data_IF_026313916029
#
_entry.id   IF_026313916029
#
_cell.length_a   1.000
_cell.length_b   1.000
_cell.length_c   1.000
_cell.angle_alpha   90.00
_cell.angle_beta   90.00
_cell.angle_gamma   90.00
#
_symmetry.space_group_name_H-M   'P 1'
#
loop_
_entity.id
_entity.type
_entity.pdbx_description
1 polymer ?
#
# COMPACT_ATOMS: atom_id res chain seq x y z
N UNK A 1 21.76 0.69 9.69
CA UNK A 1 21.08 -0.54 9.79
C UNK A 1 19.81 -0.78 9.23
N UNK A 2 19.96 -1.58 8.28
CA UNK A 2 19.51 -2.28 7.11
C UNK A 2 18.71 -3.84 7.63
N UNK A 3 17.28 -3.37 7.40
CA UNK A 3 15.97 -4.18 7.62
C UNK A 3 15.14 -4.53 6.88
N UNK A 4 14.75 -5.59 6.10
CA UNK A 4 14.01 -5.81 5.16
C UNK A 4 12.72 -6.15 5.50
N UNK A 5 11.94 -5.99 4.48
CA UNK A 5 10.44 -6.35 4.63
C UNK A 5 9.74 -7.49 3.02
N UNK A 6 9.06 -8.07 3.61
CA UNK A 6 8.61 -9.61 2.62
C UNK A 6 6.91 -9.04 2.13
N UNK A 7 6.74 -8.53 1.48
CA UNK A 7 4.96 -8.81 0.61
C UNK A 7 4.72 -9.17 -0.49
N UNK A 8 4.48 -10.78 -0.33
CA UNK A 8 4.29 -11.72 -0.99
C UNK A 8 3.00 -12.51 -0.71
N UNK A 9 1.91 -12.62 -2.22
CA UNK A 9 0.62 -13.34 -1.32
C UNK A 9 1.10 -14.99 -1.63
N UNK A 10 0.52 -15.70 -0.29
CA UNK A 10 1.15 -16.83 -0.98
C UNK A 10 -0.63 -17.53 -1.76
N UNK A 11 -0.34 -18.00 -2.68
CA UNK A 11 -1.28 -18.89 -3.19
C UNK A 11 -2.23 -20.32 -2.19
N UNK A 12 -3.11 -20.68 -2.21
CA UNK A 12 -3.97 -21.69 -1.70
C UNK A 12 -4.10 -22.12 -2.98
N UNK A 13 -4.20 -23.38 -3.07
CA UNK A 13 -4.67 -24.54 -4.31
C UNK A 13 -5.57 -25.32 -3.39
N UNK A 14 -6.94 -24.84 -3.63
CA UNK A 14 -8.10 -26.06 -3.03
C UNK A 14 -8.66 -27.11 -4.24
N UNK A 15 -8.33 -27.93 -4.32
CA UNK A 15 -8.94 -29.66 -5.24
C UNK A 15 -9.89 -29.67 -4.78
N UNK A 16 -10.92 -30.01 -5.65
CA UNK A 16 -12.31 -30.66 -4.94
C UNK A 16 -12.46 -32.00 -5.93
N UNK A 17 -12.82 -32.71 -5.11
CA UNK A 17 -12.47 -34.42 -5.70
C UNK A 17 -14.09 -34.73 -5.59
N UNK A 18 -15.09 -34.78 -6.47
CA UNK A 18 -16.05 -35.57 -6.69
C UNK A 18 -15.80 -37.18 -6.69
N UNK A 19 -16.06 -37.63 -5.34
CA UNK A 19 -15.95 -39.02 -5.38
C UNK A 19 -17.96 -39.72 -4.64
N UNK A 20 -18.48 -40.10 -5.89
CA UNK A 20 -19.20 -41.21 -5.56
C UNK A 20 -19.04 -42.61 -5.42
N UNK A 21 -19.25 -42.64 -3.50
CA UNK A 21 -19.15 -44.23 -2.99
C UNK A 21 -20.45 -44.19 -2.43
N UNK A 22 -20.85 -45.17 -2.67
CA UNK A 22 -21.94 -46.14 -2.01
C UNK A 22 -21.00 -46.11 -0.72
N UNK A 23 -21.53 -45.58 0.45
CA UNK A 23 -21.34 -45.94 2.00
C UNK A 23 -22.45 -46.69 2.30
N UNK A 24 -22.17 -48.03 2.84
CA UNK A 24 -23.16 -48.41 3.76
C UNK A 24 -22.57 -48.28 4.81
N UNK A 25 -23.17 -47.19 6.02
CA UNK A 25 -22.97 -46.62 6.85
C UNK A 25 -23.94 -47.40 8.34
N UNK A 26 -22.72 -47.93 9.32
CA UNK A 26 -23.38 -48.45 10.69
C UNK A 26 -24.36 -47.79 11.47
N UNK A 27 -25.41 -48.34 12.08
CA UNK A 27 -26.88 -47.98 12.16
C UNK A 27 -26.56 -47.28 13.79
N UNK A 28 -25.53 -45.97 13.99
CA UNK A 28 -25.65 -44.77 14.77
C UNK A 28 -27.09 -44.29 14.92
N UNK A 29 -27.75 -44.28 16.09
CA UNK A 29 -28.80 -43.41 16.24
C UNK A 29 -29.12 -42.24 15.83
N UNK A 30 -29.15 -41.54 14.70
CA UNK A 30 -29.46 -40.33 13.78
C UNK A 30 -30.54 -39.85 14.72
N UNK A 31 -30.01 -38.29 14.36
CA UNK A 31 -30.98 -37.60 15.27
C UNK A 31 -31.61 -36.62 14.49
N UNK A 32 -31.35 -37.31 13.12
CA UNK A 32 -32.71 -36.25 12.07
C UNK A 32 -33.46 -37.18 11.42
N UNK A 33 -33.93 -38.40 11.49
CA UNK A 33 -34.61 -39.43 11.12
C UNK A 33 -36.02 -39.16 11.66
N UNK A 34 -36.97 -38.87 10.81
CA UNK A 34 -38.23 -38.56 11.40
C UNK A 34 -39.29 -39.67 10.44
N UNK A 35 -40.47 -40.57 10.98
CA UNK A 35 -41.29 -41.27 10.55
C UNK A 35 -42.38 -40.60 10.28
N UNK A 36 -42.79 -40.47 8.81
CA UNK A 36 -43.96 -39.84 8.53
C UNK A 36 -45.22 -40.17 8.41
N UNK A 37 -46.46 -40.16 7.94
CA UNK A 37 -47.76 -40.93 8.23
C UNK A 37 -47.54 -42.07 7.44
N UNK A 38 -47.33 -42.53 6.88
CA UNK A 38 -47.31 -44.00 6.08
C UNK A 38 -46.04 -45.08 6.90
N UNK A 39 -45.71 -44.29 8.03
CA UNK A 39 -44.41 -45.22 8.25
C UNK A 39 -42.81 -45.07 7.72
N UNK A 40 -42.80 -44.64 6.45
CA UNK A 40 -41.46 -44.33 6.44
C UNK A 40 -40.40 -43.32 7.30
N UNK A 41 -39.35 -43.82 7.21
CA UNK A 41 -38.24 -42.86 7.68
C UNK A 41 -37.52 -42.20 7.47
N UNK A 42 -38.01 -40.84 6.82
CA UNK A 42 -37.29 -39.57 6.41
C UNK A 42 -36.37 -39.30 7.22
N UNK A 43 -34.70 -38.86 6.18
CA UNK A 43 -33.77 -38.39 6.82
C UNK A 43 -34.24 -36.91 6.55
N UNK A 44 -34.23 -35.56 7.34
CA UNK A 44 -34.15 -34.31 7.09
C UNK A 44 -33.08 -33.74 6.99
N UNK A 45 -32.91 -32.77 6.23
CA UNK A 45 -32.09 -31.84 6.18
C UNK A 45 -31.40 -31.14 7.38
N UNK A 46 -30.18 -30.76 8.04
CA UNK A 46 -30.47 -30.14 9.35
C UNK A 46 -30.36 -28.35 9.03
N UNK A 47 -30.03 -28.11 8.17
CA UNK A 47 -30.17 -26.77 7.65
C UNK A 47 -31.61 -25.84 7.69
N UNK A 48 -32.16 -26.60 6.32
CA UNK A 48 -34.01 -26.53 6.45
C UNK A 48 -34.93 -27.46 6.42
N UNK A 49 -34.75 -28.05 7.84
CA UNK A 49 -35.68 -29.25 8.20
C UNK A 49 -36.53 -29.88 7.02
N UNK A 50 -36.40 -29.87 5.61
CA UNK A 50 -37.46 -30.54 4.91
C UNK A 50 -36.56 -31.92 4.26
N UNK A 51 -37.02 -32.77 4.51
CA UNK A 51 -36.51 -34.27 3.58
C UNK A 51 -35.54 -34.04 2.74
N UNK A 52 -33.96 -35.34 2.84
CA UNK A 52 -33.18 -35.27 1.81
C UNK A 52 -33.84 -36.28 1.16
N UNK A 53 -34.21 -36.21 -0.65
CA UNK A 53 -34.84 -36.88 -1.24
C UNK A 53 -33.46 -37.99 -1.80
N UNK A 54 -33.39 -38.48 -2.47
CA UNK A 54 -32.45 -39.62 -3.26
C UNK A 54 -31.24 -39.48 -3.32
N UNK A 55 -30.32 -38.14 -3.40
CA UNK A 55 -29.49 -37.02 -3.55
C UNK A 55 -29.17 -36.30 -2.24
N UNK A 56 -27.78 -36.72 -1.86
CA UNK A 56 -28.01 -35.64 -0.20
C UNK A 56 -26.45 -35.28 -0.13
N UNK A 57 -25.58 -34.55 0.01
CA UNK A 57 -23.85 -34.27 0.37
C UNK A 57 -23.81 -34.45 1.78
N UNK A 58 -23.12 -35.28 1.80
CA UNK A 58 -22.16 -35.29 3.60
C UNK A 58 -21.97 -34.44 3.94
N UNK A 59 -22.75 -33.93 5.21
CA UNK A 59 -22.10 -32.72 5.82
C UNK A 59 -20.45 -33.28 6.79
N UNK A 60 -19.71 -32.41 6.49
CA UNK A 60 -18.05 -32.27 7.12
C UNK A 60 -18.22 -32.80 8.20
N UNK A 61 -17.68 -33.81 8.38
CA UNK A 61 -17.28 -34.78 10.03
C UNK A 61 -18.59 -34.98 10.61
N UNK A 62 -19.96 -34.92 10.09
CA UNK A 62 -20.78 -35.71 10.81
C UNK A 62 -21.95 -36.25 9.79
N UNK A 63 -22.40 -37.55 10.38
CA UNK A 63 -23.64 -38.65 9.56
C UNK A 63 -25.15 -37.98 9.38
N UNK A 64 -24.80 -36.60 8.81
CA UNK A 64 -26.28 -36.09 8.59
C UNK A 64 -25.86 -35.77 6.92
N UNK A 65 -26.92 -36.17 6.14
CA UNK A 65 -27.26 -35.28 4.32
C UNK A 65 -27.34 -33.70 4.86
N UNK A 66 -27.55 -33.14 3.75
CA UNK A 66 -27.36 -31.81 3.45
C UNK A 66 -28.45 -31.94 1.92
N UNK A 67 -29.52 -30.86 1.44
CA UNK A 67 -29.54 -30.94 0.21
C UNK A 67 -28.18 -30.06 -0.71
N UNK A 68 -28.61 -30.60 -2.04
CA UNK A 68 -27.11 -29.42 -3.03
C UNK A 68 -27.41 -28.07 -2.39
N UNK A 69 -28.43 -27.79 -2.79
CA UNK A 69 -28.53 -25.89 -2.17
C UNK A 69 -27.70 -25.17 -0.91
N UNK A 70 -28.25 -26.47 0.72
CA UNK A 70 -27.99 -26.18 1.44
C UNK A 70 -26.70 -26.58 1.90
N UNK A 71 -26.11 -27.34 1.15
CA UNK A 71 -24.74 -27.78 0.87
C UNK A 71 -23.72 -26.85 0.56
N UNK A 72 -23.98 -26.03 -0.77
CA UNK A 72 -23.32 -25.01 -1.58
C UNK A 72 -23.44 -23.39 -0.49
N UNK A 73 -24.30 -23.46 0.20
CA UNK A 73 -24.73 -22.40 1.46
C UNK A 73 -23.90 -22.52 2.75
N UNK A 74 -24.06 -23.49 2.92
CA UNK A 74 -23.00 -23.79 3.89
C UNK A 74 -21.34 -23.71 3.20
N UNK A 75 -21.19 -23.81 2.47
CA UNK A 75 -19.57 -23.82 1.53
C UNK A 75 -18.96 -22.40 1.40
N UNK A 76 -20.43 -21.81 1.11
CA UNK A 76 -20.54 -20.31 1.20
C UNK A 76 -20.02 -19.45 2.16
N UNK A 77 -20.39 -20.14 3.31
CA UNK A 77 -20.39 -19.43 4.19
C UNK A 77 -18.69 -19.58 5.23
N UNK A 78 -18.47 -20.99 5.02
CA UNK A 78 -17.32 -21.01 5.16
C UNK A 78 -15.91 -20.87 4.50
N UNK A 79 -16.31 -20.15 2.95
CA UNK A 79 -15.11 -19.63 2.00
C UNK A 79 -15.45 -17.99 2.75
N UNK A 80 -16.46 -17.52 2.95
CA UNK A 80 -16.45 -16.16 3.73
C UNK A 80 -15.75 -16.05 5.07
N UNK A 81 -15.80 -16.87 5.50
CA UNK A 81 -15.12 -17.09 6.85
C UNK A 81 -13.88 -17.25 6.80
N UNK A 82 -13.52 -18.14 6.29
CA UNK A 82 -12.24 -18.25 5.58
C UNK A 82 -11.55 -17.21 5.22
N UNK A 83 -12.14 -16.19 3.84
CA UNK A 83 -11.33 -15.04 3.64
C UNK A 83 -11.53 -13.73 4.78
N UNK A 84 -12.36 -13.89 5.75
CA UNK A 84 -12.30 -12.82 6.57
C UNK A 84 -11.28 -13.62 7.53
N UNK A 85 -11.47 -14.85 8.42
CA UNK A 85 -9.74 -14.89 8.74
C UNK A 85 -8.40 -14.59 8.10
N UNK A 86 -8.19 -15.04 7.17
CA UNK A 86 -7.05 -14.74 6.31
C UNK A 86 -6.88 -12.55 6.00
N UNK A 87 -7.86 -12.36 5.44
CA UNK A 87 -7.82 -10.81 5.67
C UNK A 87 -7.43 -10.46 7.28
N UNK A 88 -7.94 -11.07 8.43
CA UNK A 88 -7.83 -10.67 10.00
C UNK A 88 -6.25 -11.00 10.15
N UNK A 89 -5.74 -12.25 9.60
CA UNK A 89 -4.52 -12.08 9.95
C UNK A 89 -3.49 -11.89 8.87
N UNK A 90 -3.73 -11.51 7.55
CA UNK A 90 -3.18 -10.30 7.12
C UNK A 90 -2.94 -9.33 7.35
N UNK A 91 -3.74 -8.53 8.05
CA UNK A 91 -3.79 -7.20 8.73
C UNK A 91 -3.14 -7.46 9.90
N UNK A 92 -3.24 -8.44 10.53
CA UNK A 92 -2.39 -8.60 12.01
C UNK A 92 -0.88 -8.85 11.93
N UNK A 93 -0.64 -9.24 10.89
CA UNK A 93 0.80 -9.77 9.86
C UNK A 93 1.67 -8.02 9.67
N UNK A 94 0.69 -7.59 8.78
CA UNK A 94 0.63 -5.78 8.35
C UNK A 94 1.12 -5.02 9.50
N UNK A 95 0.37 -4.72 10.58
CA UNK A 95 0.23 -4.17 11.46
C UNK A 95 1.66 -4.12 12.63
N UNK A 96 1.78 -5.37 12.75
CA UNK A 96 2.89 -5.82 13.65
C UNK A 96 4.50 -5.79 12.53
N UNK A 97 4.51 -5.50 11.30
CA UNK A 97 5.77 -5.13 10.42
C UNK A 97 6.01 -4.10 10.54
N UNK A 98 4.42 -3.21 10.30
CA UNK A 98 4.33 -1.78 10.41
C UNK A 98 5.23 -1.23 11.85
N UNK A 99 4.46 -1.72 12.66
CA UNK A 99 5.19 -1.40 13.92
C UNK A 99 6.50 -1.74 14.17
N UNK A 100 6.83 -2.72 13.96
CA UNK A 100 8.32 -3.36 14.28
C UNK A 100 9.10 -2.59 13.65
N UNK A 101 9.15 -1.77 11.78
CA UNK A 101 9.46 -1.43 10.69
C UNK A 101 9.41 0.74 10.96
N UNK A 102 8.74 0.89 12.35
CA UNK A 102 8.06 2.56 12.22
C UNK A 102 7.64 2.99 11.35
N UNK A 103 6.82 1.93 10.14
CA UNK A 103 6.21 2.37 9.30
C UNK A 103 4.64 3.13 9.73
N UNK A 104 4.18 4.05 8.92
CA UNK A 104 2.95 4.59 8.72
C UNK A 104 3.02 6.10 9.07
N UNK A 105 2.64 7.33 8.69
CA UNK A 105 2.85 8.50 9.19
C UNK A 105 2.52 8.99 10.86
N UNK A 106 3.30 9.23 11.16
CA UNK A 106 3.53 10.11 12.72
C UNK A 106 3.67 11.43 12.27
N UNK A 107 2.88 11.90 13.37
CA UNK A 107 2.57 13.59 13.50
C UNK A 107 3.94 14.19 13.86
N UNK A 108 4.13 13.35 15.62
CA UNK A 108 5.16 13.53 16.24
C UNK A 108 6.73 14.01 15.01
N UNK A 109 6.69 13.07 14.12
CA UNK A 109 8.09 13.01 13.32
C UNK A 109 8.37 14.25 12.94
N UNK A 110 7.03 15.12 11.95
CA UNK A 110 7.23 16.40 11.45
C UNK A 110 7.81 17.06 12.47
N UNK A 111 8.88 17.86 12.32
CA UNK A 111 9.66 18.74 13.07
C UNK A 111 9.07 19.89 13.27
N UNK A 112 8.98 20.75 14.64
CA UNK A 112 8.57 21.50 14.77
C UNK A 112 9.30 23.15 14.58
N UNK A 113 8.84 24.05 14.39
CA UNK A 113 10.01 25.29 13.88
C UNK A 113 9.85 25.77 15.19
N UNK A 114 9.39 25.53 16.21
CA UNK A 114 9.98 25.96 17.51
C UNK A 114 11.33 25.46 18.41
N UNK A 115 11.85 24.65 18.14
CA UNK A 115 13.07 23.91 18.63
C UNK A 115 14.23 24.60 17.68
N UNK A 116 13.86 25.36 16.94
CA UNK A 116 14.85 26.32 16.23
C UNK A 116 15.06 27.55 16.30
N UNK A 117 14.42 27.52 17.39
CA UNK A 117 14.85 29.08 18.47
C UNK A 117 15.96 29.81 18.68
N UNK A 118 16.40 28.61 19.63
CA UNK A 118 18.30 28.94 19.76
C UNK A 118 19.00 28.63 18.65
N UNK A 119 19.15 28.79 17.32
CA UNK A 119 19.82 28.15 16.41
C UNK A 119 19.65 29.60 15.90
N UNK A 120 18.35 30.44 15.66
CA UNK A 120 18.36 31.82 14.44
C UNK A 120 18.51 32.97 15.57
N UNK A 121 19.82 32.80 16.18
CA UNK A 121 20.61 34.12 16.70
C UNK A 121 20.14 35.22 17.23
N UNK A 122 19.07 35.21 18.00
CA UNK A 122 18.42 36.65 18.35
C UNK A 122 17.07 36.77 18.11
N UNK A 123 16.86 36.55 16.82
CA UNK A 123 15.30 36.58 16.28
C UNK A 123 14.20 36.00 17.31
N UNK A 124 13.18 36.24 17.78
CA UNK A 124 11.96 35.50 18.50
C UNK A 124 11.30 35.20 17.24
N UNK A 125 11.34 33.68 17.34
CA UNK A 125 11.01 32.81 15.83
C UNK A 125 9.11 33.22 17.05
N UNK A 126 8.32 33.62 16.05
CA UNK A 126 6.74 33.52 16.14
C UNK A 126 6.38 31.77 16.82
N UNK A 127 5.29 31.63 17.39
CA UNK A 127 4.77 30.62 17.83
C UNK A 127 3.84 30.30 16.31
N UNK A 128 4.24 29.03 15.92
CA UNK A 128 3.65 28.43 14.64
C UNK A 128 3.90 28.40 13.67
N UNK A 129 3.19 29.04 12.71
CA UNK A 129 3.91 29.20 10.95
C UNK A 129 4.72 30.13 10.92
N UNK A 130 5.86 29.96 10.24
CA UNK A 130 6.85 31.13 9.53
C UNK A 130 6.88 31.06 7.90
N UNK A 131 7.24 32.10 7.15
CA UNK A 131 7.54 32.82 6.19
C UNK A 131 8.81 33.20 5.86
N UNK A 132 9.65 32.96 4.82
CA UNK A 132 11.16 33.82 4.52
C UNK A 132 10.33 35.23 3.70
N UNK A 133 10.93 36.19 4.19
CA UNK A 133 11.05 37.46 3.46
C UNK A 133 11.94 37.92 3.20
N UNK A 134 12.36 38.73 1.88
CA UNK A 134 13.25 39.27 1.19
C UNK A 134 12.96 40.63 1.58
N UNK A 135 13.93 41.18 2.69
CA UNK A 135 13.91 42.70 2.46
C UNK A 135 15.56 43.19 2.00
N UNK A 136 15.39 43.46 0.84
CA UNK A 136 16.48 43.87 0.41
C UNK A 136 17.33 42.86 -0.39
N UNK A 137 18.34 42.65 0.68
CA UNK A 137 19.48 41.63 0.30
C UNK A 137 19.65 40.93 1.36
N UNK A 138 18.98 41.20 2.35
CA UNK A 138 18.73 40.66 3.91
C UNK A 138 17.69 39.30 3.85
N UNK A 139 17.79 38.09 3.93
CA UNK A 139 16.61 37.26 4.00
C UNK A 139 16.10 37.12 5.52
N UNK A 140 15.05 37.60 5.90
CA UNK A 140 14.32 37.67 7.40
C UNK A 140 13.44 36.38 7.59
N UNK A 141 13.18 36.03 8.81
CA UNK A 141 11.98 34.80 9.02
C UNK A 141 11.11 35.86 9.71
N UNK A 142 9.39 35.41 9.39
CA UNK A 142 8.44 36.17 10.12
C UNK A 142 6.90 35.34 10.55
N UNK A 143 6.30 35.58 11.43
CA UNK A 143 5.21 35.00 11.17
C UNK A 143 4.31 34.86 10.21
N UNK A 144 3.32 33.79 9.32
CA UNK A 144 2.41 33.57 8.66
C UNK A 144 1.01 32.96 9.19
N UNK A 145 0.06 33.32 8.76
CA UNK A 145 -1.21 32.90 8.75
C UNK A 145 -1.04 31.95 7.45
N UNK A 146 -0.72 32.25 6.54
CA UNK A 146 -1.04 31.55 5.35
C UNK A 146 -0.12 30.36 4.83
N UNK A 147 -0.68 29.07 4.74
CA UNK A 147 -0.41 27.86 4.76
C UNK A 147 0.68 27.94 3.26
N UNK A 148 0.55 28.61 2.42
CA UNK A 148 0.93 28.46 0.99
C UNK A 148 2.83 29.59 1.01
N UNK A 149 2.94 30.06 2.31
CA UNK A 149 4.39 30.47 2.56
C UNK A 149 4.95 29.89 3.49
N UNK A 150 4.34 28.96 4.06
CA UNK A 150 4.71 28.22 5.37
C UNK A 150 5.87 27.73 4.86
N UNK A 151 6.80 27.30 5.69
CA UNK A 151 8.05 26.87 5.58
C UNK A 151 8.48 25.85 6.73
N UNK A 152 8.29 24.66 6.33
CA UNK A 152 9.08 23.82 7.66
C UNK A 152 10.82 24.31 7.78
N UNK A 153 11.35 24.91 8.90
CA UNK A 153 12.71 25.02 8.67
C UNK A 153 13.83 24.07 8.80
N UNK A 154 13.73 23.04 9.30
CA UNK A 154 14.32 22.08 9.51
C UNK A 154 14.51 21.47 8.17
N UNK A 155 13.46 21.08 7.46
CA UNK A 155 13.20 20.76 5.77
C UNK A 155 14.35 21.71 5.36
N UNK A 156 14.29 22.48 5.06
CA UNK A 156 14.65 23.37 4.36
C UNK A 156 15.97 23.75 4.81
N UNK A 157 16.49 23.73 5.77
CA UNK A 157 17.98 23.60 6.43
C UNK A 157 18.57 22.28 5.96
N UNK A 158 17.98 21.59 5.85
CA UNK A 158 18.42 20.24 5.60
C UNK A 158 18.72 19.76 4.12
N UNK A 159 17.52 20.76 3.13
CA UNK A 159 17.49 20.83 1.74
C UNK A 159 18.87 21.54 1.20
N UNK A 160 19.05 22.93 2.09
CA UNK A 160 19.96 23.49 2.16
C UNK A 160 20.90 23.19 1.56
N UNK A 161 21.71 22.37 3.15
CA UNK A 161 22.95 21.89 3.65
C UNK A 161 23.22 20.82 2.49
N UNK A 162 22.32 19.98 2.07
CA UNK A 162 22.24 18.96 0.69
C UNK A 162 23.07 19.76 -0.49
N UNK A 163 22.32 20.75 -1.02
CA UNK A 163 22.23 21.54 -1.87
C UNK A 163 23.35 22.18 -2.18
N UNK A 164 24.25 22.99 -0.75
CA UNK A 164 25.53 23.38 -0.12
C UNK A 164 27.06 22.90 -0.61
N UNK A 165 26.42 21.40 0.23
CA UNK A 165 28.19 20.18 0.23
C UNK A 165 27.89 19.09 -1.21
N UNK A 166 26.51 18.95 -1.53
CA UNK A 166 26.34 17.48 -3.01
C UNK A 166 26.26 18.32 -4.20
N UNK A 167 26.20 19.81 -4.14
CA UNK A 167 25.21 20.60 -5.45
C UNK A 167 24.22 20.29 -6.11
N UNK A 168 23.23 19.12 -5.15
CA UNK A 168 22.16 18.47 -5.76
C UNK A 168 21.10 18.60 -5.19
N UNK A 169 20.17 18.11 -5.05
CA UNK A 169 18.58 18.13 -4.23
C UNK A 169 18.89 16.29 -3.27
N UNK A 170 18.29 16.43 -2.62
CA UNK A 170 18.10 15.08 -1.50
C UNK A 170 17.16 14.72 -2.38
N UNK A 171 17.67 13.63 -2.49
CA UNK A 171 17.16 12.19 -3.30
C UNK A 171 16.43 10.95 -2.32
N UNK A 172 15.24 9.88 -2.18
CA UNK A 172 15.14 9.09 -2.04
C UNK A 172 14.98 8.29 -2.78
N UNK A 173 14.88 6.69 -2.40
CA UNK A 173 14.13 5.45 -3.35
C UNK A 173 14.13 4.00 -2.33
N UNK A 174 13.05 3.16 -2.78
CA UNK A 174 13.40 1.99 -2.37
C UNK A 174 14.37 0.69 -3.35
N UNK A 175 15.35 0.52 -3.58
CA UNK A 175 16.36 -0.24 -4.72
C UNK A 175 15.89 -1.62 -4.20
N UNK A 176 15.65 -2.56 -4.95
CA UNK A 176 16.11 -4.05 -4.78
C UNK A 176 17.26 -4.35 -4.74
N UNK A 177 17.91 -5.57 -3.30
CA UNK A 177 19.14 -5.81 -2.76
C UNK A 177 19.34 -6.63 -3.96
N UNK A 178 19.81 -6.30 -4.65
CA UNK A 178 20.59 -7.38 -5.94
C UNK A 178 19.91 -7.58 -6.52
N UNK A 179 20.61 -8.20 -8.48
CA UNK A 179 20.12 -8.39 -9.15
C UNK A 179 19.06 -10.01 -9.25
N UNK A 180 17.89 -9.98 -9.47
CA UNK A 180 17.42 -11.05 -9.73
C UNK A 180 17.95 -12.25 -10.32
N UNK A 181 18.72 -13.07 -9.52
CA UNK A 181 19.71 -14.68 -9.69
C UNK A 181 18.57 -15.39 -10.14
N UNK A 182 17.99 -15.10 -11.52
CA UNK A 182 16.94 -16.51 -12.19
C UNK A 182 17.76 -17.99 -12.37
N UNK A 183 19.00 -18.35 -11.50
CA UNK A 183 19.31 -19.77 -11.56
C UNK A 183 18.48 -20.69 -11.85
N UNK A 184 17.19 -20.80 -10.83
CA UNK A 184 16.46 -21.87 -10.84
C UNK A 184 14.88 -21.40 -11.47
N UNK A 185 14.78 -20.22 -11.90
CA UNK A 185 13.31 -19.91 -12.15
C UNK A 185 12.52 -19.37 -11.35
N UNK A 186 12.73 -19.64 -9.87
CA UNK A 186 11.81 -19.41 -8.67
C UNK A 186 12.79 -17.65 -8.64
N UNK A 187 11.75 -16.94 -8.51
CA UNK A 187 12.54 -15.56 -8.31
C UNK A 187 12.72 -15.54 -6.89
N UNK A 188 13.56 -15.33 -6.19
CA UNK A 188 14.44 -15.45 -4.70
C UNK A 188 13.25 -13.58 -4.42
N UNK A 189 12.77 -13.72 -2.87
CA UNK A 189 12.31 -12.60 -2.14
C UNK A 189 13.66 -11.26 -2.43
N UNK A 190 13.44 -10.29 -3.49
CA UNK A 190 13.72 -9.70 -3.29
C UNK A 190 13.69 -8.54 -2.68
N UNK A 191 14.09 -8.28 -1.70
CA UNK A 191 14.50 -7.38 -0.53
C UNK A 191 14.33 -5.70 -0.77
N UNK A 192 13.50 -4.78 -0.85
CA UNK A 192 13.74 -3.66 -0.98
C UNK A 192 14.46 -2.71 0.43
N UNK A 193 15.35 -1.84 0.12
CA UNK A 193 16.42 -1.21 0.58
C UNK A 193 15.95 0.11 0.38
N UNK A 194 15.98 1.34 1.84
CA UNK A 194 15.81 2.86 1.83
C UNK A 194 17.01 3.23 1.36
N UNK A 195 17.46 4.11 0.24
CA UNK A 195 18.24 4.39 -0.40
C UNK A 195 18.19 5.75 0.01
N UNK A 196 19.27 6.77 0.49
CA UNK A 196 19.53 7.85 0.96
C UNK A 196 20.27 8.47 -0.04
N UNK A 197 19.82 9.91 -0.69
CA UNK A 197 20.99 10.19 -1.62
C UNK A 197 20.91 12.38 -0.52
N UNK A 198 22.09 12.33 -0.39
CA UNK A 198 23.07 11.73 0.43
C UNK A 198 22.91 10.81 1.30
N UNK A 199 23.69 9.47 1.62
CA UNK A 199 23.29 8.94 2.76
C UNK A 199 23.34 8.94 4.28
N UNK A 200 24.06 9.93 4.65
CA UNK A 200 23.45 11.08 5.66
C UNK A 200 22.41 11.56 6.13
N UNK A 201 21.73 11.75 5.19
CA UNK A 201 19.95 11.84 5.12
C UNK A 201 19.29 10.80 5.95
N UNK A 202 19.74 9.38 5.65
CA UNK A 202 18.66 8.52 7.02
C UNK A 202 19.09 8.74 8.23
N UNK A 203 18.25 8.25 8.74
CA UNK A 203 17.70 9.30 9.86
C UNK A 203 17.81 10.18 10.38
N UNK A 204 17.41 11.24 9.53
CA UNK A 204 17.32 13.27 9.63
C UNK A 204 15.43 12.87 9.67
N UNK A 205 14.74 13.68 10.24
CA UNK A 205 13.32 14.03 9.75
C UNK A 205 13.07 13.87 8.64
N UNK A 206 14.20 15.35 7.79
CA UNK A 206 13.84 14.97 6.20
C UNK A 206 13.82 13.57 5.22
N UNK A 207 15.02 13.02 5.81
CA UNK A 207 14.98 11.71 5.42
C UNK A 207 14.02 10.70 5.29
N UNK A 208 13.19 10.85 6.79
CA UNK A 208 12.09 9.64 7.38
C UNK A 208 11.05 10.15 6.50
N UNK A 209 10.58 11.97 6.58
CA UNK A 209 9.34 12.52 5.75
C UNK A 209 8.99 11.72 4.31
N UNK A 210 10.50 12.19 3.54
CA UNK A 210 10.97 11.38 2.29
C UNK A 210 10.82 9.51 2.00
N UNK A 211 11.18 9.12 2.73
CA UNK A 211 10.32 7.63 2.93
C UNK A 211 8.89 7.46 3.23
N UNK A 212 8.62 7.96 4.25
CA UNK A 212 7.40 7.60 4.73
C UNK A 212 6.24 8.13 3.49
N UNK A 213 6.83 9.22 2.61
CA UNK A 213 5.44 9.65 1.86
C UNK A 213 5.71 8.40 0.39
N UNK A 214 6.88 8.30 0.19
CA UNK A 214 7.20 7.38 -1.07
C UNK A 214 6.91 5.95 -0.68
N UNK A 215 6.87 5.21 0.75
CA UNK A 215 6.24 4.01 0.86
C UNK A 215 4.38 4.18 1.11
N UNK A 216 3.99 5.67 1.12
CA UNK A 216 2.49 5.48 1.47
C UNK A 216 1.90 6.00 -0.19
N UNK A 217 2.69 6.37 -0.69
CA UNK A 217 2.67 6.10 -2.45
C UNK A 217 1.89 4.84 -2.64
N UNK A 218 2.97 4.16 -2.45
CA UNK A 218 3.00 2.89 -3.00
C UNK A 218 2.31 1.88 -2.07
N UNK A 219 1.44 2.25 -0.83
CA UNK A 219 0.49 1.41 -0.93
C UNK A 219 -1.03 1.96 -1.33
N UNK A 220 -0.67 3.23 -1.33
CA UNK A 220 -1.68 3.88 -1.74
C UNK A 220 -2.28 3.43 -3.38
N UNK A 221 -1.24 3.27 -4.29
CA UNK A 221 -1.18 3.22 -5.36
C UNK A 221 -1.23 1.23 -5.54
N UNK A 222 -1.16 0.61 -4.97
CA UNK A 222 -1.36 -1.20 -4.39
C UNK A 222 -2.79 -0.47 -4.31
N UNK A 223 -3.48 -0.12 -4.04
CA UNK A 223 -4.64 -0.38 -3.57
C UNK A 223 -4.92 -0.76 -2.05
N UNK A 224 -4.02 -0.78 -0.86
CA UNK A 224 -4.04 -1.00 0.88
C UNK A 224 -4.98 0.41 1.31
N UNK A 225 -5.22 1.49 0.75
CA UNK A 225 -5.95 2.75 1.16
C UNK A 225 -7.14 3.03 0.14
N UNK A 226 -8.12 3.39 0.31
CA UNK A 226 -9.09 3.81 -0.19
C UNK A 226 -8.66 5.46 -1.12
N UNK A 227 -9.04 5.02 -2.09
CA UNK A 227 -8.27 6.08 -3.21
C UNK A 227 -9.18 7.64 -2.86
N UNK A 228 -8.65 9.05 -2.89
CA UNK A 228 -8.57 10.08 -2.57
C UNK A 228 -9.44 10.79 -3.55
N UNK A 229 -9.88 10.22 -4.70
CA UNK A 229 -10.39 10.49 -5.66
C UNK A 229 -11.52 9.84 -6.02
N UNK A 230 -12.54 10.02 -6.10
CA UNK A 230 -13.90 8.98 -6.54
C UNK A 230 -13.71 8.98 -7.81
N UNK A 231 -13.67 7.50 -7.82
CA UNK A 231 -13.75 6.64 -9.31
C UNK A 231 -12.00 6.78 -9.88
N UNK A 232 -11.15 7.12 -9.05
CA UNK A 232 -9.76 6.96 -9.38
C UNK A 232 -9.73 5.31 -9.08
N UNK A 233 -8.79 4.66 -9.71
CA UNK A 233 -8.75 3.23 -9.67
C UNK A 233 -7.02 2.91 -8.82
N UNK A 234 -6.88 2.38 -7.60
CA UNK A 234 -5.65 1.85 -7.71
C UNK A 234 -5.08 1.02 -9.56
N UNK A 235 -3.69 1.05 -9.13
CA UNK A 235 -2.93 -0.05 -9.94
C UNK A 235 -3.13 -1.65 -9.67
N UNK A 236 -3.11 -2.22 -8.48
CA UNK A 236 -3.89 -2.98 -8.40
C UNK A 236 -5.49 -3.62 -9.29
N UNK A 237 -6.30 -2.87 -9.23
CA UNK A 237 -7.87 -2.81 -9.96
C UNK A 237 -7.73 -2.44 -11.30
N UNK A 238 -6.65 -1.78 -11.78
CA UNK A 238 -6.68 -1.13 -13.39
C UNK A 238 -5.64 -2.61 -13.91
N UNK A 239 -4.87 -3.34 -13.17
CA UNK A 239 -4.27 -4.72 -13.39
C UNK A 239 -5.24 -5.56 -13.75
N UNK A 240 -6.10 -5.46 -12.99
CA UNK A 240 -7.54 -6.86 -12.84
C UNK A 240 -8.41 -6.39 -14.36
N UNK A 241 -8.36 -5.37 -14.97
CA UNK A 241 -9.37 -5.10 -15.83
C UNK A 241 -8.49 -5.17 -17.29
N UNK A 242 -7.33 -4.58 -17.31
CA UNK A 242 -6.25 -4.74 -18.38
C UNK A 242 -5.42 -6.21 -18.93
N UNK A 243 -5.05 -6.73 -17.39
CA UNK A 243 -3.78 -7.13 -17.76
C UNK A 243 -4.14 -8.92 -16.96
N UNK A 244 -4.77 -10.38 -17.93
CA UNK A 244 -5.10 -10.87 -17.31
C UNK A 244 -3.38 -11.57 -17.52
N UNK A 245 -3.33 -11.93 -15.92
CA UNK A 245 -2.37 -12.91 -15.20
C UNK A 245 -0.99 -13.03 -15.93
N UNK A 246 -0.45 -11.37 -16.32
CA UNK A 246 1.07 -11.54 -16.64
C UNK A 246 1.66 -10.91 -15.49
N UNK A 247 2.61 -11.01 -14.89
CA UNK A 247 3.68 -10.30 -13.84
C UNK A 247 3.95 -9.47 -13.89
N UNK A 248 3.45 -8.03 -13.90
CA UNK A 248 4.25 -6.89 -14.33
C UNK A 248 5.11 -6.16 -12.79
N UNK A 249 6.41 -5.25 -13.47
CA UNK A 249 7.20 -4.71 -12.18
C UNK A 249 6.93 -3.04 -12.64
N UNK A 250 7.15 -2.68 -11.72
CA UNK A 250 7.75 -0.98 -12.21
C UNK A 250 7.73 -0.21 -10.89
N UNK A 251 8.77 0.60 -11.19
CA UNK A 251 9.19 1.57 -9.89
C UNK A 251 7.73 3.03 -10.08
N UNK A 252 7.85 3.59 -8.58
CA UNK A 252 6.89 4.72 -8.79
C UNK A 252 7.78 6.07 -7.94
N UNK A 253 7.70 7.20 -8.14
CA UNK A 253 7.92 8.42 -7.55
C UNK A 253 7.83 9.69 -7.65
N UNK A 254 7.73 10.21 -6.27
CA UNK A 254 6.84 11.58 -6.43
C UNK A 254 8.41 12.77 -7.55
N UNK A 255 7.37 13.18 -7.88
CA UNK A 255 8.41 14.24 -9.09
C UNK A 255 7.74 15.95 -8.41
N UNK A 256 8.80 16.62 -9.04
CA UNK A 256 8.63 18.11 -8.70
C UNK A 256 9.21 19.03 -10.34
N UNK A 257 8.28 19.72 -10.51
CA UNK A 257 8.55 20.13 -12.03
C UNK A 257 7.88 22.10 -11.67
N UNK A 258 8.46 22.84 -12.60
CA UNK A 258 8.15 24.12 -12.86
C UNK A 258 8.43 24.78 -10.99
N UNK A 259 9.19 24.42 -10.94
CA UNK A 259 9.68 24.57 -9.29
C UNK A 259 10.19 26.54 -9.67
N UNK A 260 9.27 27.61 -8.93
CA UNK A 260 10.28 28.69 -8.70
C UNK A 260 10.00 29.72 -7.80
N UNK A 261 10.09 30.64 -7.34
CA UNK A 261 10.25 31.48 -6.18
C UNK A 261 9.67 32.62 -6.27
N UNK A 262 7.99 32.63 -5.84
CA UNK A 262 7.13 34.20 -6.45
C UNK A 262 7.11 34.96 -5.16
N UNK A 263 7.29 36.21 -4.90
CA UNK A 263 7.65 37.45 -4.08
C UNK A 263 6.58 38.27 -4.37
N UNK A 264 5.82 38.27 -3.10
CA UNK A 264 4.56 39.45 -2.86
C UNK A 264 4.79 40.82 -2.59
N UNK A 265 4.14 41.65 -3.12
CA UNK A 265 4.34 43.10 -2.54
C UNK A 265 5.39 43.04 -1.40
N UNK A 266 4.75 42.51 -0.48
CA UNK A 266 5.99 42.73 0.98
C UNK A 266 7.26 42.13 0.78
N UNK A 267 7.61 41.15 -0.21
CA UNK A 267 8.80 40.63 -0.12
C UNK A 267 9.01 39.21 0.03
N UNK A 268 7.33 39.01 0.99
CA UNK A 268 7.30 37.30 1.04
C UNK A 268 7.62 36.47 0.46
N UNK A 269 8.57 35.56 0.33
CA UNK A 269 8.89 34.51 -0.81
C UNK A 269 8.21 33.18 -0.93
N UNK A 270 7.42 32.91 -1.65
CA UNK A 270 5.95 31.68 -1.60
C UNK A 270 7.13 30.95 -2.64
N UNK A 271 6.88 29.48 -2.31
CA UNK A 271 7.64 28.75 -3.25
C UNK A 271 6.56 27.75 -3.66
N UNK A 272 6.37 27.96 -5.14
CA UNK A 272 5.44 27.45 -6.38
C UNK A 272 5.72 26.75 -6.80
N UNK A 273 5.52 25.50 -6.99
CA UNK A 273 5.89 24.16 -7.52
C UNK A 273 4.73 23.37 -8.20
N UNK A 274 4.84 22.37 -9.24
CA UNK A 274 4.10 21.19 -9.92
C UNK A 274 4.43 20.10 -9.25
N UNK A 275 3.86 19.39 -8.34
CA UNK A 275 4.13 18.28 -7.95
C UNK A 275 3.38 17.24 -8.74
N UNK A 276 4.04 16.13 -8.99
CA UNK A 276 3.46 15.16 -9.48
C UNK A 276 4.16 13.78 -9.13
N UNK A 277 3.15 12.56 -9.74
CA UNK A 277 4.02 11.09 -9.78
C UNK A 277 4.56 10.53 -10.86
N UNK A 278 5.77 10.42 -11.31
CA UNK A 278 5.90 9.42 -12.37
C UNK A 278 6.10 7.52 -11.82
N UNK A 279 5.78 7.18 -13.00
CA UNK A 279 6.32 5.81 -13.03
C UNK A 279 7.03 4.92 -14.31
N UNK A 280 7.61 4.53 -13.84
CA UNK A 280 8.56 3.64 -15.30
C UNK A 280 8.45 1.67 -15.13
N UNK A 281 7.89 0.97 -16.06
CA UNK A 281 7.94 -0.12 -16.01
C UNK A 281 9.47 -0.92 -15.82
N UNK A 282 9.39 -2.22 -15.49
CA UNK A 282 10.76 -2.75 -14.93
C UNK A 282 10.86 -3.84 -15.90
N UNK A 283 12.23 -4.08 -17.41
CA UNK A 283 12.36 -4.79 -17.50
C UNK A 283 13.27 -5.93 -17.15
N UNK A 284 13.86 -7.27 -17.64
CA UNK A 284 14.70 -7.92 -17.43
C UNK A 284 15.61 -7.44 -18.60
N UNK A 285 16.86 -6.60 -18.28
CA UNK A 285 17.86 -6.00 -18.67
C UNK A 285 19.33 -6.78 -18.26
N UNK A 286 20.29 -6.51 -19.67
CA UNK A 286 21.57 -7.22 -19.09
C UNK A 286 21.99 -7.39 -17.91
N UNK A 287 21.92 -6.81 -17.15
CA UNK A 287 22.77 -6.21 -15.90
C UNK A 287 21.13 -6.30 -14.29
N UNK A 288 20.10 -7.22 -15.00
CA UNK A 288 19.45 -7.75 -14.39
C UNK A 288 17.83 -6.62 -14.32
N UNK A 289 17.20 -6.07 -13.11
CA UNK A 289 16.00 -5.66 -13.14
C UNK A 289 16.68 -4.06 -13.96
N UNK A 290 15.98 -3.39 -14.53
CA UNK A 290 16.16 -1.58 -15.38
C UNK A 290 14.92 -1.66 -15.43
N UNK A 291 15.01 0.20 -15.57
CA UNK A 291 13.33 1.05 -15.95
C UNK A 291 13.85 0.70 -17.46
N UNK A 292 12.50 0.65 -18.06
CA UNK A 292 12.36 0.40 -19.38
C UNK A 292 12.37 1.82 -20.14
N UNK A 293 13.49 1.86 -20.87
CA UNK A 293 13.58 3.26 -21.81
C UNK A 293 12.06 4.11 -22.40
N UNK A 294 11.10 3.46 -22.93
CA UNK A 294 9.94 3.82 -23.00
C UNK A 294 9.05 3.12 -22.29
N UNK A 295 8.03 2.89 -21.04
CA UNK A 295 6.96 2.94 -20.42
C UNK A 295 6.27 3.29 -21.58
N UNK A 296 5.05 1.72 -21.30
CA UNK A 296 3.81 1.00 -22.23
C UNK A 296 2.83 2.36 -21.47
N UNK A 297 2.24 3.25 -22.66
CA UNK A 297 0.84 3.46 -21.63
C UNK A 297 -0.20 2.86 -20.70
N UNK A 298 -0.53 2.14 -21.02
CA UNK A 298 -1.33 0.86 -20.91
C UNK A 298 -0.88 0.10 -19.31
N UNK A 299 0.54 0.54 -18.96
CA UNK A 299 1.06 -0.42 -17.62
C UNK A 299 0.01 1.00 -16.93
N UNK A 300 -0.54 -0.05 -15.90
CA UNK A 300 -1.30 -0.11 -14.77
C UNK A 300 -0.89 0.92 -13.98
N UNK A 301 0.24 0.45 -13.28
CA UNK A 301 1.41 1.71 -12.85
C UNK A 301 1.09 3.46 -13.41
N UNK A 302 1.86 3.23 -14.73
CA UNK A 302 1.42 4.60 -15.37
C UNK A 302 0.22 5.11 -15.40
N UNK A 303 -0.75 4.62 -15.45
CA UNK A 303 -2.41 4.89 -15.81
C UNK A 303 -2.42 6.04 -14.42
N UNK A 304 -2.12 4.57 -13.14
CA UNK A 304 -2.46 5.48 -11.84
C UNK A 304 -1.21 6.56 -11.63
N UNK A 305 0.17 6.47 -11.83
CA UNK A 305 0.96 7.83 -11.85
C UNK A 305 0.27 9.29 -12.58
N UNK A 306 -0.12 8.99 -14.00
CA UNK A 306 -1.30 10.16 -14.59
C UNK A 306 -2.27 10.55 -14.01
N UNK A 307 -3.00 9.51 -13.87
CA UNK A 307 -4.63 9.62 -12.89
C UNK A 307 -4.12 10.72 -11.26
N UNK A 308 -3.29 9.98 -10.71
CA UNK A 308 -2.74 10.60 -9.31
C UNK A 308 -2.03 12.02 -9.41
N UNK A 309 -1.06 12.22 -10.81
CA UNK A 309 -0.55 13.75 -11.39
C UNK A 309 -1.33 14.87 -11.34
N UNK A 310 -2.29 13.82 -12.56
CA UNK A 310 -4.03 14.72 -12.86
C UNK A 310 -4.71 15.80 -11.48
N UNK A 311 -4.82 14.72 -10.68
CA UNK A 311 -5.29 15.15 -9.01
C UNK A 311 -4.67 15.38 -7.80
N UNK A 312 -3.64 15.94 -8.54
CA UNK A 312 -2.54 16.05 -7.00
C UNK A 312 -2.97 17.00 -6.02
N UNK A 313 -3.30 18.02 -6.78
CA UNK A 313 -3.92 19.40 -5.75
C UNK A 313 -5.01 19.36 -4.88
N UNK A 314 -5.55 18.05 -5.29
CA UNK A 314 -6.97 17.26 -4.54
C UNK A 314 -6.47 16.54 -3.99
N UNK A 315 -4.92 15.92 -3.55
CA UNK A 315 -4.92 14.76 -2.79
C UNK A 315 -4.38 15.11 -2.00
N UNK A 316 -3.55 16.28 -2.53
CA UNK A 316 -2.41 17.07 -1.03
C UNK A 316 -3.14 17.85 -0.40
#
# INVERSE_FOLDING_TARGET
>A
ATHALNIGPKACKGSVQSMRRNFVLPASRNANVVQDSDGEELRLCPECKLPVGDFGYAASGKACFLHGECKAQQMLREAKADEEARLRNDAKLKNMERSKYNIGWKKELIPSNVDLQGLLQGQQIPEGMCCLMLNGSKLCLLPTLDPAASINLEYLSLALRVRAMEGREPVFSLDLTGAPSSKNGEVEDLWQVKRFEPEWLAGTSAGEVMFQADYHLKELSMGEHQQPVVGMASALDLSKESWHEQDWRAREWFVVSGAEIRTTEGGILIPHVKMGVEAREQIIGDDGLEDAKITRPDHPLVKYAEAFTHNFDLIA
#
